data_IF_556761142350
#
_entry.id   IF_556761142350
#
_cell.length_a   1.000
_cell.length_b   1.000
_cell.length_c   1.000
_cell.angle_alpha   90.00
_cell.angle_beta   90.00
_cell.angle_gamma   90.00
#
_symmetry.space_group_name_H-M   'P 1'
#
loop_
_entity.id
_entity.type
_entity.pdbx_description
1 polymer ?
#
# COMPACT_ATOMS: atom_id res chain seq x y z
N UNK A 1 11.52 -0.43 -17.45
CA UNK A 1 10.38 1.11 -17.30
C UNK A 1 9.91 0.09 -15.90
N UNK A 2 10.02 1.49 -14.47
CA UNK A 2 8.96 0.57 -13.32
C UNK A 2 7.58 0.69 -13.56
N UNK A 3 6.38 0.27 -13.29
CA UNK A 3 5.30 0.72 -13.03
C UNK A 3 4.85 0.15 -11.59
N UNK A 4 4.16 0.97 -10.50
CA UNK A 4 4.16 1.01 -9.11
C UNK A 4 2.71 1.56 -8.78
N UNK A 5 1.49 1.10 -8.46
CA UNK A 5 0.60 1.75 -7.12
C UNK A 5 0.60 2.42 -6.16
N UNK A 6 -0.06 3.60 -6.13
CA UNK A 6 -0.15 4.20 -4.46
C UNK A 6 -0.57 5.30 -4.75
N UNK A 7 -0.67 6.26 -4.00
CA UNK A 7 -1.74 7.85 -3.83
C UNK A 7 -0.68 8.87 -3.60
N UNK A 8 -1.20 9.90 -4.22
CA UNK A 8 -0.92 10.96 -4.33
C UNK A 8 -1.34 12.22 -3.45
N UNK A 9 -0.60 12.80 -2.42
CA UNK A 9 -1.21 13.84 -1.48
C UNK A 9 -0.86 15.37 -2.34
N UNK A 10 -2.15 16.04 -2.94
CA UNK A 10 -1.67 17.60 -3.02
C UNK A 10 -1.31 18.58 -2.27
N UNK A 11 -1.12 19.43 -2.15
CA UNK A 11 -0.29 20.40 -1.20
C UNK A 11 -1.86 21.59 -0.84
N UNK A 12 -2.89 21.21 -1.34
CA UNK A 12 -4.30 21.66 -0.83
C UNK A 12 -4.93 20.26 -0.24
N UNK A 13 -4.53 19.18 0.23
CA UNK A 13 -4.71 18.55 1.20
C UNK A 13 -5.65 17.03 0.10
N UNK A 14 -5.74 17.48 -1.13
CA UNK A 14 -6.85 16.55 -1.64
C UNK A 14 -5.68 15.25 -1.98
N UNK A 15 -6.14 14.09 -1.81
CA UNK A 15 -5.62 12.54 -2.20
C UNK A 15 -6.47 12.10 -3.18
N UNK A 16 -5.69 11.34 -4.03
CA UNK A 16 -6.36 9.95 -4.78
C UNK A 16 -5.74 9.11 -5.51
N UNK A 17 -6.05 8.01 -5.59
CA UNK A 17 -5.22 6.86 -6.06
C UNK A 17 -4.82 6.97 -7.55
N UNK A 18 -3.61 6.53 -7.38
CA UNK A 18 -2.62 6.18 -8.93
C UNK A 18 -1.84 5.49 -9.19
N UNK A 19 -1.28 5.25 -10.23
CA UNK A 19 0.04 4.90 -10.67
C UNK A 19 0.79 4.85 -11.45
N UNK A 20 1.90 4.94 -10.56
CA UNK A 20 3.45 6.25 -11.07
C UNK A 20 3.95 5.16 -12.16
N UNK A 21 4.46 6.00 -13.54
CA UNK A 21 5.26 4.88 -14.40
C UNK A 21 7.10 6.06 -14.18
N UNK A 22 7.74 5.15 -13.62
CA UNK A 22 8.80 5.65 -13.61
C UNK A 22 10.33 5.21 -14.68
N UNK A 23 10.60 6.50 -14.97
CA UNK A 23 11.29 6.39 -16.29
C UNK A 23 12.65 6.36 -15.69
N UNK A 24 14.09 6.19 -16.53
CA UNK A 24 15.22 6.35 -15.57
C UNK A 24 15.61 7.60 -15.37
N UNK A 25 14.65 8.66 -15.22
CA UNK A 25 14.61 10.57 -15.50
C UNK A 25 14.65 10.61 -13.92
N UNK A 26 14.72 11.59 -13.47
CA UNK A 26 14.06 12.20 -12.00
C UNK A 26 12.31 12.63 -12.12
N UNK A 27 11.89 12.55 -13.28
CA UNK A 27 10.52 12.89 -13.79
C UNK A 27 9.55 11.22 -13.82
N UNK A 28 8.84 11.23 -12.41
CA UNK A 28 7.86 10.31 -12.58
C UNK A 28 6.48 10.70 -13.29
N UNK A 29 5.93 10.01 -14.15
CA UNK A 29 4.70 10.20 -14.42
C UNK A 29 3.70 9.51 -13.70
N UNK A 30 2.49 10.60 -13.45
CA UNK A 30 1.46 9.85 -12.50
C UNK A 30 0.52 9.59 -12.96
N UNK A 31 -0.27 9.04 -13.26
CA UNK A 31 -1.44 8.47 -13.74
C UNK A 31 -2.36 8.18 -12.43
N UNK A 32 -3.51 9.22 -12.70
CA UNK A 32 -5.08 9.14 -11.65
C UNK A 32 -5.57 8.09 -12.01
N UNK A 33 -6.20 6.91 -10.87
CA UNK A 33 -7.61 6.77 -11.17
C UNK A 33 -8.54 7.51 -10.28
N UNK A 34 -9.66 7.62 -11.29
CA UNK A 34 -11.01 8.45 -10.78
C UNK A 34 -11.14 9.93 -11.34
N UNK A 35 -12.13 10.63 -10.89
CA UNK A 35 -12.40 12.09 -11.69
C UNK A 35 -11.47 12.94 -11.58
N UNK A 36 -11.57 13.94 -12.41
CA UNK A 36 -10.89 15.62 -12.67
C UNK A 36 -10.84 15.85 -11.21
N UNK A 37 -9.61 16.67 -11.12
CA UNK A 37 -9.72 16.83 -9.77
C UNK A 37 -8.42 18.20 -9.99
N UNK A 38 -8.05 19.52 -9.34
CA UNK A 38 -7.70 20.83 -9.75
C UNK A 38 -6.00 20.70 -9.32
N UNK A 39 -5.65 20.13 -10.67
CA UNK A 39 -4.34 20.09 -10.19
C UNK A 39 -3.54 20.93 -11.42
N UNK A 40 -2.81 21.53 -10.79
CA UNK A 40 -1.98 22.89 -11.63
C UNK A 40 -0.26 22.44 -11.60
N UNK A 41 0.55 22.64 -12.79
CA UNK A 41 1.63 22.66 -12.94
C UNK A 41 2.25 24.01 -11.61
N UNK A 42 3.49 23.74 -11.09
CA UNK A 42 3.98 24.14 -9.63
C UNK A 42 3.55 23.74 -8.35
N UNK A 43 2.45 23.23 -8.31
CA UNK A 43 1.87 22.62 -6.99
C UNK A 43 3.17 21.76 -6.68
N UNK A 44 2.94 21.33 -5.21
CA UNK A 44 3.48 20.39 -4.66
C UNK A 44 2.77 19.14 -4.44
N UNK A 45 3.05 18.13 -4.54
CA UNK A 45 2.78 16.75 -4.14
C UNK A 45 3.68 15.78 -3.13
N UNK A 46 2.78 14.97 -2.76
CA UNK A 46 3.71 13.76 -1.89
C UNK A 46 3.06 12.25 -2.87
N UNK A 47 3.93 11.46 -3.06
CA UNK A 47 3.43 10.32 -3.42
C UNK A 47 3.84 9.36 -2.77
N UNK A 48 2.85 8.19 -2.52
CA UNK A 48 3.05 7.00 -1.44
C UNK A 48 3.03 6.08 -2.61
N UNK A 49 4.01 5.87 -3.07
CA UNK A 49 4.17 4.59 -3.89
C UNK A 49 5.12 3.14 -3.16
N UNK A 50 3.92 1.86 -3.59
CA UNK A 50 4.09 0.77 -2.96
C UNK A 50 5.39 -0.13 -3.09
N UNK A 51 6.06 0.53 -4.62
CA UNK A 51 7.20 -0.11 -4.84
C UNK A 51 8.28 0.68 -4.35
N UNK A 52 8.27 1.91 -4.20
CA UNK A 52 9.60 2.93 -3.83
C UNK A 52 9.62 3.62 -2.50
N UNK A 53 8.09 3.81 -1.78
CA UNK A 53 8.15 4.39 -0.52
C UNK A 53 7.30 6.17 -0.53
N UNK A 54 7.67 7.08 0.07
CA UNK A 54 7.29 8.13 -0.19
C UNK A 54 8.20 9.26 -0.81
N UNK A 55 7.85 9.42 -2.04
CA UNK A 55 8.71 10.63 -2.63
C UNK A 55 7.72 11.75 -3.06
N UNK A 56 8.18 12.95 -2.12
CA UNK A 56 7.81 14.53 -2.52
C UNK A 56 8.59 14.99 -3.88
N UNK A 57 7.73 15.55 -4.28
CA UNK A 57 7.71 16.41 -5.96
C UNK A 57 6.94 17.75 -6.41
N UNK A 58 7.66 18.33 -7.23
CA UNK A 58 6.84 19.19 -7.41
C UNK A 58 6.64 18.82 -8.89
N UNK A 59 4.80 19.20 -9.00
CA UNK A 59 3.98 18.89 -10.76
C UNK A 59 4.58 19.55 -11.76
N UNK A 60 5.08 19.01 -12.85
CA UNK A 60 5.26 19.56 -14.25
C UNK A 60 3.94 19.28 -15.11
N UNK A 61 4.10 18.58 -16.71
CA UNK A 61 2.91 19.06 -16.81
C UNK A 61 1.54 18.28 -15.77
N UNK A 62 0.53 18.62 -16.64
CA UNK A 62 -0.91 18.61 -16.33
C UNK A 62 -1.15 17.58 -17.76
N UNK A 63 -1.86 16.58 -17.61
CA UNK A 63 -2.73 16.17 -18.08
C UNK A 63 -4.23 15.70 -18.04
N UNK A 64 -5.03 14.93 -18.90
CA UNK A 64 -6.63 15.06 -17.81
C UNK A 64 -6.15 13.35 -17.81
N UNK A 65 -5.69 12.61 -17.88
CA UNK A 65 -4.76 11.54 -17.39
C UNK A 65 -4.22 11.34 -16.03
N UNK A 66 -3.53 12.77 -15.92
CA UNK A 66 -2.82 12.92 -14.47
C UNK A 66 -1.61 13.86 -14.55
N UNK A 67 -0.26 13.91 -13.95
CA UNK A 67 0.88 14.68 -14.52
C UNK A 67 1.65 13.95 -14.20
N UNK A 68 2.77 14.62 -14.74
CA UNK A 68 3.82 14.79 -14.57
C UNK A 68 4.80 15.24 -13.07
N UNK A 69 5.92 14.52 -12.28
CA UNK A 69 6.14 14.88 -11.15
C UNK A 69 7.84 15.01 -11.18
N UNK A 70 8.43 16.43 -10.73
CA UNK A 70 9.86 15.97 -10.40
C UNK A 70 10.07 15.72 -8.91
N UNK A 71 10.94 15.01 -8.70
CA UNK A 71 11.18 14.36 -7.56
C UNK A 71 12.08 15.61 -7.13
N UNK A 72 11.87 15.93 -5.67
CA UNK A 72 12.17 17.29 -4.77
C UNK A 72 12.71 16.10 -3.67
N UNK A 73 13.70 15.54 -3.48
CA UNK A 73 14.36 15.29 -2.34
C UNK A 73 15.45 16.02 -1.70
N UNK A 74 16.13 15.84 -0.65
CA UNK A 74 17.43 16.00 -0.02
C UNK A 74 18.60 15.20 -0.73
N UNK A 75 19.99 15.62 -0.78
CA UNK A 75 20.97 14.33 -1.54
C UNK A 75 20.49 13.10 -1.00
N UNK A 76 20.78 13.02 0.43
CA UNK A 76 20.33 11.87 0.86
C UNK A 76 18.99 10.65 0.43
N UNK A 77 18.01 11.58 0.13
CA UNK A 77 17.18 10.89 0.24
C UNK A 77 16.62 10.50 -0.98
N UNK A 78 17.33 11.62 -2.25
CA UNK A 78 17.66 11.12 -3.34
C UNK A 78 18.13 9.97 -3.89
N UNK A 79 19.08 9.81 -3.25
CA UNK A 79 20.25 8.36 -2.93
C UNK A 79 19.49 7.21 -2.60
N UNK A 80 18.66 7.27 -1.99
CA UNK A 80 17.82 6.16 -1.41
C UNK A 80 16.96 5.80 -2.22
N UNK A 81 16.25 7.05 -2.82
CA UNK A 81 14.92 6.66 -4.03
C UNK A 81 15.76 5.62 -5.64
N UNK A 82 17.08 6.62 -5.76
CA UNK A 82 17.67 6.27 -6.81
C UNK A 82 18.49 4.61 -6.61
N UNK A 83 18.83 4.31 -5.79
CA UNK A 83 19.64 2.91 -4.86
C UNK A 83 18.10 2.01 -5.06
N UNK A 84 16.98 2.46 -4.54
CA UNK A 84 15.84 1.76 -4.69
C UNK A 84 15.19 1.40 -5.99
N UNK A 85 15.21 2.41 -6.80
CA UNK A 85 15.10 2.14 -8.30
C UNK A 85 15.70 1.52 -8.62
N UNK A 86 16.89 1.18 -8.90
CA UNK A 86 18.32 0.34 -9.33
C UNK A 86 18.12 -1.40 -9.09
N UNK A 87 17.42 -1.49 -7.41
CA UNK A 87 16.93 -2.51 -7.56
C UNK A 87 15.81 -3.53 -8.11
N UNK A 88 14.81 -2.13 -7.61
CA UNK A 88 13.69 -2.26 -8.57
C UNK A 88 13.81 -3.06 -10.24
N UNK A 89 14.89 -2.19 -10.75
CA UNK A 89 15.14 -2.73 -12.29
C UNK A 89 15.59 -3.68 -12.78
N UNK A 90 16.83 -4.45 -11.50
CA UNK A 90 17.67 -5.01 -11.46
C UNK A 90 16.48 -6.94 -11.26
N UNK A 91 15.48 -6.53 -10.52
CA UNK A 91 14.71 -7.53 -9.99
C UNK A 91 13.57 -7.75 -11.19
N UNK A 92 13.09 -6.12 -12.11
CA UNK A 92 12.30 -6.49 -12.97
C UNK A 92 12.86 -7.43 -14.39
N UNK A 93 14.33 -7.08 -14.58
CA UNK A 93 14.99 -8.42 -15.71
C UNK A 93 14.49 -9.84 -15.18
N UNK A 94 14.14 -9.94 -14.53
CA UNK A 94 14.18 -11.49 -13.26
C UNK A 94 13.07 -11.63 -13.49
N UNK A 95 12.33 -12.30 -14.87
CA UNK A 95 10.87 -12.23 -14.81
C UNK A 95 10.20 -13.89 -14.99
N UNK A 96 10.54 -14.32 -13.90
CA UNK A 96 9.99 -15.12 -13.43
C UNK A 96 9.55 -15.34 -11.85
N UNK A 97 7.89 -15.05 -12.03
CA UNK A 97 7.17 -14.99 -10.82
C UNK A 97 6.40 -13.63 -10.05
N UNK A 98 6.01 -12.78 -10.78
CA UNK A 98 5.08 -12.20 -10.29
C UNK A 98 3.45 -11.64 -10.40
N UNK A 99 2.57 -13.14 -10.45
CA UNK A 99 1.53 -13.50 -9.33
C UNK A 99 0.90 -14.02 -8.66
N UNK A 100 1.70 -14.10 -7.52
CA UNK A 100 1.38 -14.29 -6.26
C UNK A 100 1.42 -13.51 -5.21
N UNK A 101 0.15 -12.52 -4.89
CA UNK A 101 0.07 -12.24 -3.08
C UNK A 101 0.65 -13.33 -2.42
N UNK A 102 2.18 -13.22 -1.88
CA UNK A 102 2.24 -14.39 -1.05
C UNK A 102 1.55 -14.39 0.09
N UNK A 103 0.81 -15.42 0.14
CA UNK A 103 0.52 -15.61 2.06
C UNK A 103 1.67 -16.22 2.47
N UNK A 104 1.64 -15.52 3.65
CA UNK A 104 2.26 -16.58 4.51
C UNK A 104 1.59 -16.93 6.40
N UNK A 105 2.43 -17.59 7.06
CA UNK A 105 1.74 -17.73 8.32
C UNK A 105 2.91 -16.73 9.37
N UNK A 106 2.67 -16.09 10.09
CA UNK A 106 3.33 -15.52 10.88
C UNK A 106 3.94 -16.05 12.24
N UNK A 107 5.06 -16.15 12.65
CA UNK A 107 5.46 -16.78 14.03
C UNK A 107 4.94 -16.71 14.92
N UNK A 108 4.18 -15.29 15.31
CA UNK A 108 3.25 -14.94 15.79
C UNK A 108 1.58 -15.03 15.04
N UNK A 109 0.81 -16.14 15.76
CA UNK A 109 -0.07 -16.64 15.17
C UNK A 109 -1.37 -15.72 15.99
N UNK A 110 -1.12 -15.82 17.23
CA UNK A 110 -2.39 -14.85 18.21
C UNK A 110 -2.46 -13.81 18.12
N UNK A 111 -3.54 -12.83 17.96
CA UNK A 111 -3.64 -11.50 17.86
C UNK A 111 -4.97 -11.17 18.58
N UNK A 112 -5.10 -9.73 19.11
CA UNK A 112 -6.31 -9.13 19.63
C UNK A 112 -6.86 -8.85 18.16
N UNK A 113 -8.01 -8.89 18.54
CA UNK A 113 -9.31 -8.71 17.41
C UNK A 113 -10.12 -7.13 18.29
N UNK A 114 -10.25 -6.31 18.05
CA UNK A 114 -11.76 -5.01 18.54
C UNK A 114 -12.47 -5.18 17.62
N UNK A 115 -13.35 -5.57 17.87
CA UNK A 115 -14.86 -5.82 17.25
C UNK A 115 -15.58 -4.13 17.49
N UNK A 116 -16.63 -3.87 16.53
CA UNK A 116 -17.50 -2.76 16.26
C UNK A 116 -17.78 -2.16 17.69
N UNK A 117 -18.64 -3.05 18.44
CA UNK A 117 -18.94 -3.02 19.46
C UNK A 117 -18.03 -3.22 20.54
N UNK A 118 -16.77 -2.41 20.42
CA UNK A 118 -15.49 -2.27 21.42
C UNK A 118 -14.97 -3.53 22.30
N UNK A 119 -15.70 -4.57 21.52
CA UNK A 119 -15.10 -5.57 22.69
C UNK A 119 -13.97 -6.60 22.27
N UNK A 120 -12.82 -6.89 22.29
CA UNK A 120 -11.73 -7.44 22.05
C UNK A 120 -11.82 -8.70 22.74
N UNK A 121 -11.06 -9.35 21.32
CA UNK A 121 -11.48 -11.14 21.90
C UNK A 121 -9.59 -10.99 20.86
N UNK A 122 -9.65 -12.32 21.28
CA UNK A 122 -8.46 -13.43 20.52
C UNK A 122 -8.62 -13.87 19.97
N UNK A 123 -7.93 -14.22 18.50
CA UNK A 123 -8.10 -15.13 17.00
C UNK A 123 -6.66 -15.58 16.56
N UNK A 124 -6.79 -16.01 15.88
CA UNK A 124 -5.74 -17.03 15.39
C UNK A 124 -5.60 -16.57 13.81
N UNK A 125 -4.11 -16.26 13.26
CA UNK A 125 -3.70 -15.65 11.93
C UNK A 125 -3.62 -17.44 11.43
N UNK A 126 -4.59 -17.61 10.44
CA UNK A 126 -4.55 -18.71 9.62
C UNK A 126 -3.46 -19.00 8.93
N UNK A 127 -3.53 -17.55 7.73
CA UNK A 127 -3.20 -16.75 6.62
C UNK A 127 -2.86 -15.33 6.75
N UNK A 128 -1.53 -14.52 6.52
CA UNK A 128 -1.55 -13.51 6.15
C UNK A 128 -1.17 -13.03 4.49
N UNK A 129 -1.92 -12.25 4.33
CA UNK A 129 -1.17 -11.56 3.11
C UNK A 129 -0.69 -10.04 3.08
N UNK A 130 0.23 -9.51 1.93
CA UNK A 130 0.35 -7.67 2.32
C UNK A 130 -1.13 -6.99 2.33
N UNK A 131 -2.13 -7.32 2.09
CA UNK A 131 -2.96 -6.97 1.92
C UNK A 131 -4.42 -7.07 3.09
N UNK A 132 -4.25 -8.50 3.82
CA UNK A 132 -5.37 -8.99 4.02
C UNK A 132 -4.42 -10.19 5.36
N UNK A 133 -5.99 -10.39 5.83
CA UNK A 133 -5.59 -12.00 6.52
C UNK A 133 -6.90 -12.48 6.61
N UNK A 134 -6.51 -14.26 6.97
CA UNK A 134 -7.49 -15.00 7.68
C UNK A 134 -7.26 -15.24 8.74
N UNK A 135 -8.62 -14.62 9.75
CA UNK A 135 -8.45 -15.22 11.15
C UNK A 135 -9.42 -16.34 11.46
N UNK A 136 -8.99 -17.35 12.40
CA UNK A 136 -9.76 -18.49 13.18
C UNK A 136 -10.47 -17.63 14.72
N UNK A 137 -11.76 -17.28 14.67
CA UNK A 137 -12.27 -17.16 15.68
C UNK A 137 -13.72 -17.72 16.11
N UNK A 138 -14.22 -17.72 16.93
CA UNK A 138 -15.20 -17.67 17.28
C UNK A 138 -16.53 -16.90 17.02
N UNK A 139 -16.21 -15.53 16.80
CA UNK A 139 -16.90 -14.49 17.17
C UNK A 139 -17.12 -13.76 15.54
N UNK A 140 -18.30 -13.81 14.90
CA UNK A 140 -18.36 -13.65 13.34
C UNK A 140 -18.95 -12.19 12.99
N UNK A 141 -18.22 -10.79 13.24
CA UNK A 141 -18.71 -9.84 12.84
C UNK A 141 -19.47 -9.56 11.52
N UNK A 142 -20.66 -8.82 11.01
CA UNK A 142 -20.99 -9.00 9.69
C UNK A 142 -19.76 -8.61 8.92
N UNK A 143 -20.05 -9.19 7.89
CA UNK A 143 -19.83 -8.78 6.58
C UNK A 143 -19.86 -7.31 6.34
N UNK A 144 -18.82 -6.09 5.84
CA UNK A 144 -18.36 -4.91 5.69
C UNK A 144 -18.01 -4.26 7.34
N UNK A 145 -18.39 -4.94 8.73
CA UNK A 145 -17.66 -4.38 9.75
C UNK A 145 -16.26 -4.23 9.85
N UNK A 146 -16.18 -2.88 10.28
CA UNK A 146 -14.88 -2.25 10.67
C UNK A 146 -14.64 -2.91 11.90
N UNK A 147 -13.30 -3.34 11.79
CA UNK A 147 -12.68 -4.13 13.08
C UNK A 147 -10.87 -3.71 13.18
N UNK A 148 -10.06 -3.83 14.37
CA UNK A 148 -9.12 -3.54 14.68
C UNK A 148 -8.67 -4.67 14.59
N UNK A 149 -7.02 -5.16 14.15
CA UNK A 149 -6.40 -6.57 14.03
C UNK A 149 -4.92 -6.32 14.38
N UNK A 150 -4.96 -6.64 15.63
CA UNK A 150 -3.86 -5.73 16.35
C UNK A 150 -3.55 -4.37 16.22
N UNK A 151 -2.90 -3.98 15.47
CA UNK A 151 -2.74 -2.16 15.39
C UNK A 151 -3.40 -1.77 14.11
N UNK A 152 -4.23 -2.99 13.34
CA UNK A 152 -4.06 -2.70 11.74
C UNK A 152 -5.59 -2.13 11.96
N UNK A 153 -6.40 -1.58 11.60
CA UNK A 153 -7.17 -1.02 11.12
C UNK A 153 -7.89 -2.00 9.68
N UNK A 154 -8.93 -3.18 9.95
CA UNK A 154 -9.77 -3.39 8.59
C UNK A 154 -11.26 -3.58 8.84
N UNK A 155 -11.53 -4.43 7.14
CA UNK A 155 -12.95 -4.63 7.34
C UNK A 155 -12.60 -5.91 6.53
N UNK A 156 -14.30 -7.11 7.30
CA UNK A 156 -14.64 -8.29 7.18
C UNK A 156 -15.07 -7.83 6.04
N UNK A 157 -14.50 -9.22 4.83
CA UNK A 157 -14.41 -9.10 3.67
C UNK A 157 -15.04 -10.14 3.02
N UNK A 158 -15.14 -11.11 3.71
CA UNK A 158 -16.22 -12.57 3.67
C UNK A 158 -15.88 -13.58 5.04
N UNK A 159 -16.92 -14.14 5.42
CA UNK A 159 -16.74 -15.29 6.24
C UNK A 159 -16.09 -16.51 5.61
N UNK A 160 -15.61 -17.60 6.44
CA UNK A 160 -14.96 -18.56 6.47
C UNK A 160 -15.43 -19.36 7.11
N UNK A 161 -14.91 -20.76 6.76
CA UNK A 161 -15.54 -22.04 7.90
C UNK A 161 -15.07 -22.07 9.02
N UNK A 162 -13.88 -21.37 9.35
CA UNK A 162 -13.48 -21.29 10.81
C UNK A 162 -12.94 -19.57 11.26
N UNK A 163 -13.84 -18.67 10.33
CA UNK A 163 -14.00 -17.43 11.50
C UNK A 163 -14.46 -16.39 9.52
N UNK A 164 -13.20 -15.45 9.96
CA UNK A 164 -13.67 -14.05 9.04
C UNK A 164 -12.37 -13.70 8.49
N UNK A 165 -12.40 -13.42 7.06
CA UNK A 165 -11.22 -12.71 6.65
C UNK A 165 -11.48 -11.48 6.42
N UNK A 166 -10.25 -10.48 6.39
CA UNK A 166 -10.22 -8.97 6.17
C UNK A 166 -9.54 -8.25 5.65
N UNK A 167 -9.61 -7.13 5.22
CA UNK A 167 -9.30 -6.68 4.10
C UNK A 167 -8.48 -5.62 4.99
N UNK A 168 -6.99 -4.95 5.53
CA UNK A 168 -6.53 -4.25 5.80
C UNK A 168 -6.46 -2.46 4.53
N UNK A 169 -7.10 -1.13 5.87
CA UNK A 169 -7.34 -0.58 5.51
C UNK A 169 -6.04 0.15 4.62
N UNK A 170 -4.84 -0.11 5.28
CA UNK A 170 -3.24 -0.23 4.65
C UNK A 170 -2.85 -1.39 4.77
N UNK A 171 -1.99 -1.42 3.05
CA UNK A 171 -1.54 -3.26 2.96
C UNK A 171 0.30 -3.09 3.49
N UNK A 172 0.54 -4.09 4.35
CA UNK A 172 2.00 -4.25 4.69
C UNK A 172 3.01 -3.79 3.13
N UNK A 173 4.17 -3.00 3.67
CA UNK A 173 5.16 -2.83 2.73
C UNK A 173 5.69 -4.13 2.25
N UNK A 174 5.84 -4.23 0.88
CA UNK A 174 7.00 -5.66 0.20
C UNK A 174 8.06 -5.80 1.18
N UNK A 175 8.67 -4.79 1.65
CA UNK A 175 10.21 -4.75 2.23
C UNK A 175 10.00 -5.52 3.95
N UNK A 176 8.88 -5.01 4.52
CA UNK A 176 8.53 -5.55 5.78
C UNK A 176 7.55 -6.80 5.62
N UNK A 177 7.12 -7.16 4.97
CA UNK A 177 6.22 -8.43 4.71
C UNK A 177 6.82 -9.50 5.04
N UNK A 178 6.75 -10.38 6.15
CA UNK A 178 7.69 -11.76 6.40
C UNK A 178 7.09 -12.05 7.37
N UNK A 179 7.56 -13.65 7.74
CA UNK A 179 6.93 -14.31 8.46
C UNK A 179 7.19 -13.54 10.23
N UNK A 180 8.27 -12.83 10.24
CA UNK A 180 8.32 -12.16 11.44
C UNK A 180 7.02 -10.56 11.78
N UNK A 181 6.40 -10.48 10.96
CA UNK A 181 5.32 -9.49 11.05
C UNK A 181 4.14 -9.48 12.39
N UNK A 182 4.73 -8.76 13.02
CA UNK A 182 3.28 -8.80 14.14
C UNK A 182 2.50 -7.78 13.90
N UNK A 183 0.91 -8.02 14.28
CA UNK A 183 0.01 -7.20 14.05
C UNK A 183 -0.25 -6.05 15.01
#
# INVERSE_FOLDING_TARGET
>A
MIETQGRFLLENGIEALCVARISPSSVFEIIRRGGMLPVRRGMKATCYLDAVGVVPGLIGEVSPAGFTMLVEASGERQTRIEDRLTWLRARAGDTTDQRSNPRIVPAQRAVNVRLPNSQTIVAEILDLSMSGAALATSERPDLGSAVTVGKRFATVVRQTADGIAVQFKLPFSPITFNEHVVL
#
